data_IF_717773422231
#
_entry.id   IF_717773422231
#
_cell.length_a   1.000
_cell.length_b   1.000
_cell.length_c   1.000
_cell.angle_alpha   90.00
_cell.angle_beta   90.00
_cell.angle_gamma   90.00
#
_symmetry.space_group_name_H-M   'P 1'
#
loop_
_entity.id
_entity.type
_entity.pdbx_description
1 polymer ?
#
# COMPACT_ATOMS: atom_id res chain seq x y z
N UNK A 1 -6.23 -10.16 25.43
CA UNK A 1 -5.45 -11.04 24.83
C UNK A 1 -3.83 -10.80 25.44
N UNK A 2 -3.09 -11.89 25.38
CA UNK A 2 -2.15 -12.14 26.12
C UNK A 2 -1.36 -12.69 25.68
N UNK A 3 -0.06 -12.32 25.56
CA UNK A 3 1.01 -13.25 25.03
C UNK A 3 2.53 -13.52 25.62
N UNK A 4 2.96 -14.39 25.48
CA UNK A 4 4.25 -14.44 26.05
C UNK A 4 5.21 -15.60 25.49
N UNK A 5 6.47 -14.79 25.31
CA UNK A 5 6.75 -13.80 25.32
C UNK A 5 6.05 -12.70 24.34
N UNK A 6 6.29 -11.41 24.38
CA UNK A 6 5.49 -10.40 23.89
C UNK A 6 5.17 -10.45 21.95
N UNK A 7 4.30 -10.26 21.36
CA UNK A 7 4.08 -10.47 19.84
C UNK A 7 4.58 -9.06 19.39
N UNK A 8 5.06 -9.21 18.41
CA UNK A 8 5.36 -8.50 17.32
C UNK A 8 3.57 -8.53 15.87
N UNK A 9 2.78 -7.66 16.28
CA UNK A 9 1.64 -7.77 15.38
C UNK A 9 2.17 -7.18 13.79
N UNK A 10 1.13 -7.21 12.62
CA UNK A 10 1.54 -6.85 11.33
C UNK A 10 1.44 -5.59 11.46
N UNK A 11 1.01 -4.49 12.01
CA UNK A 11 0.35 -3.03 12.70
C UNK A 11 1.84 -2.33 13.11
N UNK A 12 3.02 -3.41 13.37
CA UNK A 12 3.59 -2.37 14.13
C UNK A 12 3.81 -2.37 15.69
N UNK A 13 2.97 -3.26 16.56
CA UNK A 13 2.59 -3.58 17.99
C UNK A 13 4.06 -4.76 18.39
N UNK A 14 4.38 -4.23 19.41
CA UNK A 14 5.52 -4.74 20.06
C UNK A 14 5.39 -5.27 21.36
N UNK A 15 4.25 -6.02 22.11
CA UNK A 15 4.27 -6.01 23.89
C UNK A 15 3.16 -6.81 23.69
N UNK A 16 3.21 -7.92 25.00
CA UNK A 16 2.48 -9.24 25.74
C UNK A 16 0.74 -8.51 25.59
N UNK A 17 -0.06 -7.50 25.27
CA UNK A 17 -1.11 -6.87 25.29
C UNK A 17 -1.77 -6.20 24.51
N UNK A 18 -1.48 -6.39 22.97
CA UNK A 18 -2.12 -5.98 21.80
C UNK A 18 -3.74 -6.02 21.83
N UNK A 19 -4.34 -4.36 21.80
CA UNK A 19 -5.32 -4.28 21.37
C UNK A 19 -6.17 -4.69 20.62
N UNK A 20 -7.76 -5.04 20.53
CA UNK A 20 -8.64 -5.30 19.05
C UNK A 20 -7.98 -4.65 17.72
N UNK A 21 -7.37 -2.87 18.10
CA UNK A 21 -7.42 -2.23 17.12
C UNK A 21 -5.50 -2.92 16.35
N UNK A 22 -4.74 -3.38 17.11
CA UNK A 22 -3.00 -3.18 17.01
C UNK A 22 -3.31 -5.04 15.79
N UNK A 23 -4.73 -5.32 14.97
CA UNK A 23 -4.29 -6.58 14.77
C UNK A 23 -3.70 -7.60 15.22
N UNK A 24 -4.30 -8.26 16.28
CA UNK A 24 -3.94 -9.00 16.88
C UNK A 24 -3.56 -10.47 16.71
N UNK A 25 -4.64 -10.59 15.76
CA UNK A 25 -4.49 -12.12 15.17
C UNK A 25 -3.45 -12.13 13.84
N UNK A 26 -2.55 -11.32 13.73
CA UNK A 26 -1.65 -10.99 13.14
C UNK A 26 -0.15 -11.64 13.73
N UNK A 27 1.02 -11.79 12.71
CA UNK A 27 1.84 -11.95 12.97
C UNK A 27 3.08 -11.36 12.13
N UNK A 28 3.92 -10.36 12.50
CA UNK A 28 4.87 -9.88 12.00
C UNK A 28 5.81 -10.93 11.58
N UNK A 29 6.39 -10.72 10.40
CA UNK A 29 7.55 -11.34 9.71
C UNK A 29 8.78 -10.39 9.58
N UNK A 30 9.73 -11.47 9.83
CA UNK A 30 11.16 -11.02 10.35
C UNK A 30 11.48 -10.70 8.78
N UNK A 31 11.40 -9.22 8.31
CA UNK A 31 11.95 -8.94 7.42
C UNK A 31 13.43 -7.97 7.38
N UNK A 32 14.34 -8.49 8.54
CA UNK A 32 15.30 -7.97 9.18
C UNK A 32 15.40 -6.25 9.55
N UNK A 33 14.29 -6.00 9.93
CA UNK A 33 14.37 -4.63 10.83
C UNK A 33 14.25 -4.53 11.87
N UNK A 34 15.15 -4.43 12.40
CA UNK A 34 14.76 -4.00 14.31
C UNK A 34 13.87 -2.93 14.74
N UNK A 35 13.05 -3.15 14.65
CA UNK A 35 11.71 -2.04 14.85
C UNK A 35 12.07 -1.17 16.29
N UNK A 36 12.85 -1.92 17.61
CA UNK A 36 12.65 -1.81 18.49
C UNK A 36 14.34 -0.79 19.46
N UNK A 37 15.26 -0.57 17.70
CA UNK A 37 16.19 -0.19 17.39
C UNK A 37 16.46 0.82 16.40
N UNK A 38 15.53 1.90 16.63
CA UNK A 38 15.51 3.19 15.31
C UNK A 38 15.19 2.49 14.06
N UNK A 39 14.72 1.81 14.27
CA UNK A 39 14.76 0.63 12.94
C UNK A 39 15.10 0.12 11.65
N UNK A 40 16.48 -0.03 12.43
CA UNK A 40 18.01 -0.56 11.81
C UNK A 40 18.00 -1.54 11.04
N UNK A 41 17.81 -1.36 9.47
CA UNK A 41 17.67 -2.84 8.79
C UNK A 41 18.90 -3.57 8.70
N UNK A 42 19.04 -5.01 8.95
CA UNK A 42 19.69 -5.89 8.82
C UNK A 42 19.85 -6.87 7.50
N UNK A 43 20.28 -6.36 6.45
CA UNK A 43 20.12 -7.25 5.28
C UNK A 43 21.11 -7.98 4.41
N UNK A 44 22.01 -8.03 5.74
CA UNK A 44 23.15 -8.67 5.20
C UNK A 44 24.13 -9.25 6.75
N UNK A 45 23.78 -11.00 6.42
CA UNK A 45 23.20 -11.72 5.34
C UNK A 45 21.94 -11.76 4.90
N UNK A 46 21.21 -11.58 3.71
CA UNK A 46 19.47 -11.53 3.68
C UNK A 46 18.65 -12.42 4.32
N UNK A 47 17.81 -11.80 4.84
CA UNK A 47 16.91 -12.54 5.85
C UNK A 47 16.32 -13.52 4.91
N UNK A 48 15.98 -14.79 5.87
CA UNK A 48 15.50 -16.13 5.15
C UNK A 48 14.65 -15.95 4.69
N UNK A 49 13.43 -15.15 5.29
CA UNK A 49 12.18 -14.39 4.78
C UNK A 49 11.98 -13.86 3.66
N UNK A 50 12.85 -13.60 2.95
CA UNK A 50 13.29 -12.81 1.72
C UNK A 50 13.32 -13.89 0.56
N UNK A 51 14.26 -14.78 0.77
CA UNK A 51 14.31 -15.81 0.20
C UNK A 51 12.91 -16.91 -0.28
N UNK A 52 11.99 -16.95 0.95
CA UNK A 52 10.72 -17.55 1.02
C UNK A 52 9.46 -16.61 0.55
N UNK A 53 9.82 -15.40 0.38
CA UNK A 53 8.69 -14.78 0.21
C UNK A 53 8.86 -14.38 -1.46
N UNK A 54 9.97 -14.52 -2.14
CA UNK A 54 10.40 -14.27 -3.26
C UNK A 54 9.87 -15.88 -3.91
N UNK A 55 10.67 -17.12 -3.41
CA UNK A 55 10.01 -18.77 -3.68
C UNK A 55 8.17 -18.28 -4.30
N UNK A 56 7.47 -17.50 -3.15
CA UNK A 56 5.82 -17.63 -3.32
C UNK A 56 5.70 -16.35 -4.26
N UNK A 57 6.81 -15.56 -4.99
CA UNK A 57 5.86 -14.55 -6.10
C UNK A 57 6.07 -15.29 -7.22
N UNK A 58 7.64 -16.22 -7.00
CA UNK A 58 7.62 -16.95 -8.72
C UNK A 58 7.12 -17.88 -8.90
N UNK A 59 6.40 -18.75 -7.71
CA UNK A 59 5.64 -19.94 -8.10
C UNK A 59 4.14 -19.37 -8.11
N UNK A 60 3.61 -17.87 -7.96
CA UNK A 60 2.32 -17.66 -8.60
C UNK A 60 2.37 -16.59 -9.73
N UNK A 61 3.62 -16.06 -9.97
CA UNK A 61 4.13 -15.39 -11.68
C UNK A 61 4.06 -16.59 -12.40
N UNK A 62 4.11 -17.87 -12.40
CA UNK A 62 4.49 -18.81 -13.41
C UNK A 62 3.20 -19.66 -13.67
N UNK A 63 1.88 -19.11 -12.89
CA UNK A 63 0.86 -19.46 -12.50
C UNK A 63 0.17 -18.29 -13.91
N UNK A 64 0.53 -17.55 -14.70
CA UNK A 64 -0.31 -16.83 -15.57
C UNK A 64 -1.20 -15.83 -15.36
N UNK A 65 -0.51 -15.07 -14.37
CA UNK A 65 -1.06 -13.90 -13.42
C UNK A 65 -0.60 -12.66 -14.03
N UNK A 66 -1.27 -11.39 -14.21
CA UNK A 66 -1.25 -10.21 -14.57
C UNK A 66 -0.48 -9.50 -13.75
N UNK A 67 -0.65 -9.84 -12.45
CA UNK A 67 0.40 -9.05 -11.37
C UNK A 67 0.11 -9.28 -9.77
N UNK A 68 0.70 -8.62 -8.78
CA UNK A 68 0.47 -8.83 -7.82
C UNK A 68 -0.24 -7.40 -6.94
N UNK A 69 -1.26 -7.52 -6.16
CA UNK A 69 -1.68 -6.71 -5.33
C UNK A 69 -1.03 -6.58 -3.96
N UNK A 70 -0.29 -5.72 -3.94
CA UNK A 70 0.85 -5.82 -2.16
C UNK A 70 0.07 -5.04 -1.22
N UNK A 71 -0.94 -5.76 -0.45
CA UNK A 71 -1.69 -5.18 0.77
C UNK A 71 -0.30 -4.54 1.68
N UNK A 72 -0.56 -3.45 2.25
CA UNK A 72 -0.08 -2.95 2.83
C UNK A 72 1.82 -2.97 3.12
N UNK A 73 1.86 -2.31 1.53
CA UNK A 73 3.05 -2.61 1.17
C UNK A 73 4.40 -1.56 2.21
N UNK A 74 3.46 -0.55 2.67
CA UNK A 74 5.18 0.12 3.67
C UNK A 74 5.18 -0.38 4.99
N UNK A 75 4.35 -1.70 5.44
CA UNK A 75 4.70 -2.35 6.48
C UNK A 75 5.78 -2.95 6.04
N UNK A 76 6.34 -3.51 4.95
CA UNK A 76 7.46 -4.26 4.54
C UNK A 76 8.51 -3.50 3.96
N UNK A 77 9.91 -3.80 4.74
CA UNK A 77 10.94 -2.74 4.36
C UNK A 77 11.18 -2.72 3.01
N UNK A 78 10.96 -1.21 1.79
CA UNK A 78 11.25 -0.83 0.91
C UNK A 78 12.83 -1.83 0.21
N UNK A 79 13.94 -2.08 0.67
CA UNK A 79 14.88 -3.06 0.26
C UNK A 79 14.41 -4.03 0.46
N UNK A 80 13.49 -4.64 0.30
CA UNK A 80 12.74 -6.49 0.06
C UNK A 80 12.37 -5.86 -1.49
N UNK A 81 11.97 -5.27 -1.41
CA UNK A 81 10.95 -4.67 -2.86
C UNK A 81 12.03 -5.06 -3.69
N UNK A 82 12.60 -3.76 -3.83
CA UNK A 82 13.83 -3.71 -4.66
C UNK A 82 14.80 -4.44 -4.84
N UNK A 83 14.78 -5.76 -4.06
CA UNK A 83 15.64 -6.93 -4.48
C UNK A 83 14.67 -7.53 -5.12
N UNK A 84 13.61 -8.16 -4.59
CA UNK A 84 12.77 -9.17 -5.17
C UNK A 84 11.67 -8.87 -6.56
N UNK A 85 11.20 -7.67 -6.24
CA UNK A 85 10.31 -7.36 -7.89
C UNK A 85 11.51 -7.26 -9.16
N UNK A 86 12.82 -7.18 -9.10
CA UNK A 86 13.46 -6.69 -10.24
C UNK A 86 13.88 -8.43 -10.53
N UNK A 87 13.66 -9.45 -9.80
CA UNK A 87 14.26 -10.92 -10.36
C UNK A 87 12.63 -11.55 -10.18
N UNK A 88 11.38 -11.09 -9.86
CA UNK A 88 10.76 -11.96 -11.06
C UNK A 88 10.26 -11.11 -12.15
N UNK A 89 10.37 -9.79 -12.49
CA UNK A 89 10.74 -8.95 -13.44
C UNK A 89 11.63 -9.49 -14.70
N UNK A 90 12.68 -10.23 -14.24
CA UNK A 90 13.48 -10.98 -14.94
C UNK A 90 13.22 -12.04 -15.56
N UNK A 91 12.04 -12.73 -14.98
CA UNK A 91 11.77 -14.29 -15.58
C UNK A 91 10.29 -13.70 -15.91
N UNK A 92 9.55 -12.83 -15.73
CA UNK A 92 8.04 -12.48 -15.83
C UNK A 92 7.46 -11.23 -16.09
N UNK A 93 8.45 -10.76 -16.86
CA UNK A 93 8.49 -9.12 -17.50
C UNK A 93 7.12 -8.68 -17.63
N UNK A 94 5.99 -9.02 -17.89
CA UNK A 94 4.56 -8.73 -18.21
C UNK A 94 3.74 -8.63 -16.83
N UNK A 95 4.33 -9.02 -16.12
CA UNK A 95 4.02 -9.21 -14.20
C UNK A 95 4.12 -7.35 -13.66
N UNK A 96 2.93 -6.98 -13.22
CA UNK A 96 2.92 -5.60 -12.50
C UNK A 96 2.56 -5.60 -10.97
N UNK A 97 3.14 -4.44 -10.60
CA UNK A 97 3.31 -4.35 -8.90
C UNK A 97 2.21 -3.34 -8.62
N UNK A 98 1.13 -3.51 -7.75
CA UNK A 98 0.93 -2.53 -7.50
C UNK A 98 0.80 -2.51 -5.90
N UNK A 99 1.21 -1.48 -5.32
CA UNK A 99 1.40 -1.16 -3.66
C UNK A 99 0.02 -0.75 -3.34
N UNK A 100 -0.13 -1.07 -1.96
CA UNK A 100 -0.96 -0.22 -0.91
C UNK A 100 0.24 0.47 0.06
N UNK A 101 0.19 2.02 -0.24
CA UNK A 101 0.98 2.90 0.42
C UNK A 101 0.05 4.01 1.30
N UNK A 102 0.06 4.10 1.97
CA UNK A 102 -0.82 5.26 2.72
C UNK A 102 0.08 6.62 2.77
N UNK A 103 1.35 6.75 3.48
CA UNK A 103 2.18 7.74 3.33
C UNK A 103 2.50 8.57 1.95
N UNK A 104 2.13 9.59 1.87
CA UNK A 104 2.91 10.50 0.44
C UNK A 104 4.20 10.71 0.62
N UNK A 105 4.87 10.46 1.63
CA UNK A 105 6.34 10.80 1.52
C UNK A 105 7.31 9.80 1.32
N UNK A 106 6.57 8.52 1.06
CA UNK A 106 7.00 7.33 1.02
C UNK A 106 6.67 6.76 -0.63
N UNK A 107 5.62 7.44 -1.30
CA UNK A 107 5.58 7.28 -2.07
C UNK A 107 6.64 7.35 -3.70
N UNK A 108 7.22 7.80 -3.28
CA UNK A 108 8.51 8.17 -4.33
C UNK A 108 9.54 7.08 -4.02
N UNK A 109 9.96 6.93 -2.86
CA UNK A 109 10.36 5.48 -2.26
C UNK A 109 9.98 4.28 -3.01
N UNK A 110 8.91 3.97 -3.10
CA UNK A 110 8.45 3.05 -2.90
C UNK A 110 8.25 2.30 -4.81
N UNK A 111 8.25 3.75 -5.63
CA UNK A 111 8.45 3.79 -6.77
C UNK A 111 9.55 3.07 -7.40
N UNK A 112 10.71 4.02 -6.63
CA UNK A 112 11.63 4.35 -6.95
C UNK A 112 12.79 3.30 -6.86
N UNK A 113 12.37 2.92 -5.69
CA UNK A 113 13.88 2.12 -4.75
C UNK A 113 13.50 0.71 -4.87
N UNK A 114 11.49 0.67 -4.59
CA UNK A 114 10.72 -0.38 -4.65
C UNK A 114 10.26 -1.31 -5.65
N UNK A 115 10.68 -0.17 -6.86
CA UNK A 115 10.28 -0.95 -8.06
C UNK A 115 8.54 -1.37 -8.87
N UNK A 116 7.90 -0.58 -7.88
CA UNK A 116 6.70 -0.91 -7.73
C UNK A 116 6.28 0.26 -9.14
N UNK A 117 5.13 -0.44 -9.75
CA UNK A 117 4.45 0.09 -11.01
C UNK A 117 3.21 0.97 -10.79
N UNK A 118 3.10 0.63 -10.19
CA UNK A 118 1.73 1.70 -9.13
C UNK A 118 1.35 1.55 -7.89
N UNK A 119 0.99 2.88 -7.51
CA UNK A 119 0.31 3.43 -5.90
C UNK A 119 -0.71 3.33 -6.01
N UNK A 120 -1.86 2.91 -4.75
CA UNK A 120 -2.85 3.73 -4.61
C UNK A 120 -2.69 5.27 -4.30
N UNK A 121 -3.44 5.85 -4.82
CA UNK A 121 -3.90 7.29 -4.80
C UNK A 121 -5.15 7.45 -3.35
N UNK A 122 -4.71 6.83 -2.48
CA UNK A 122 -5.70 6.70 -1.36
C UNK A 122 -5.93 8.02 -0.53
N UNK A 123 -4.53 8.97 0.34
CA UNK A 123 -4.43 9.72 0.90
C UNK A 123 -4.62 10.96 0.23
N UNK A 124 -4.21 11.02 -1.30
CA UNK A 124 -3.98 12.27 -2.14
C UNK A 124 -5.55 12.72 -2.61
N UNK A 125 -5.89 11.88 -4.26
CA UNK A 125 -6.87 11.91 -4.77
C UNK A 125 -8.02 11.51 -4.06
N UNK A 126 -8.26 9.79 -3.44
CA UNK A 126 -9.21 9.61 -3.03
C UNK A 126 -10.24 10.26 -1.89
N UNK A 127 -8.99 10.07 -0.97
CA UNK A 127 -9.73 11.33 0.35
C UNK A 127 -10.07 12.79 -0.12
N UNK A 128 -9.27 13.48 -0.91
CA UNK A 128 -9.92 14.59 -1.62
C UNK A 128 -11.31 14.46 -1.87
N UNK A 129 -11.42 13.69 -3.52
CA UNK A 129 -12.70 13.70 -4.03
C UNK A 129 -14.03 13.51 -3.02
N UNK A 130 -13.48 12.34 -1.59
CA UNK A 130 -14.76 11.98 -0.74
C UNK A 130 -15.20 13.10 -0.02
N UNK A 131 -14.18 13.94 0.40
CA UNK A 131 -14.57 15.10 1.56
C UNK A 131 -14.97 16.12 0.38
N UNK A 132 -14.37 16.01 -0.41
CA UNK A 132 -14.82 17.70 -1.35
C UNK A 132 -16.88 16.69 -1.74
N UNK A 133 -17.13 15.63 -2.03
CA UNK A 133 -18.17 15.34 -2.28
C UNK A 133 -19.31 15.16 -1.02
N UNK A 134 -18.56 14.86 0.15
CA UNK A 134 -19.33 15.27 1.22
C UNK A 134 -19.81 16.96 1.66
N UNK A 135 -19.54 17.77 0.70
CA UNK A 135 -19.29 19.33 1.21
C UNK A 135 -18.16 19.73 2.55
N UNK A 136 -17.10 19.22 2.51
CA UNK A 136 -16.03 18.76 3.53
C UNK A 136 -14.69 19.91 3.02
N UNK A 137 -14.30 19.83 1.85
CA UNK A 137 -13.41 20.12 1.38
C UNK A 137 -13.75 21.14 -0.34
N UNK A 138 -12.79 22.01 -0.71
CA UNK A 138 -12.77 22.89 -1.79
C UNK A 138 -12.45 22.07 -3.00
N UNK A 139 -12.73 22.40 -3.94
CA UNK A 139 -12.08 21.92 -5.45
C UNK A 139 -10.72 22.34 -5.93
N UNK A 140 -10.61 23.51 -5.51
CA UNK A 140 -8.65 23.79 -5.52
C UNK A 140 -8.19 22.89 -4.73
N UNK A 141 -8.43 21.92 -4.07
CA UNK A 141 -7.44 21.15 -3.37
C UNK A 141 -7.32 20.45 -4.77
N UNK A 142 -8.21 19.74 -5.62
CA UNK A 142 -7.67 18.75 -6.71
C UNK A 142 -6.15 19.15 -6.89
N UNK A 143 -6.34 20.13 -7.86
CA UNK A 143 -4.45 20.78 -8.21
C UNK A 143 -3.35 20.56 -7.57
N UNK A 144 -3.68 21.07 -6.21
CA UNK A 144 -3.14 20.93 -4.94
C UNK A 144 -2.33 19.59 -5.12
N UNK A 145 -3.01 18.48 -4.98
CA UNK A 145 -2.90 16.83 -4.54
C UNK A 145 -2.20 16.73 -5.88
N UNK A 146 -2.37 16.59 -7.13
CA UNK A 146 -1.30 16.52 -7.85
C UNK A 146 -0.29 16.96 -8.57
N UNK A 147 -0.34 18.18 -8.22
CA UNK A 147 0.92 18.92 -7.65
C UNK A 147 2.06 18.33 -7.31
N UNK A 148 2.00 17.81 -5.90
CA UNK A 148 2.27 16.65 -5.14
C UNK A 148 3.19 15.17 -5.55
N UNK A 149 1.58 14.65 -6.49
CA UNK A 149 2.62 13.44 -7.36
C UNK A 149 3.25 13.89 -8.34
N UNK A 150 4.01 15.35 -8.76
CA UNK A 150 4.74 16.08 -9.88
C UNK A 150 5.92 14.93 -10.04
N UNK A 151 5.70 14.33 -11.37
CA UNK A 151 7.11 13.19 -11.99
C UNK A 151 6.94 11.64 -11.42
N UNK A 152 5.30 11.54 -10.46
CA UNK A 152 4.67 9.64 -10.27
C UNK A 152 3.71 9.98 -10.78
N UNK A 153 3.01 11.08 -11.23
CA UNK A 153 1.39 11.11 -11.58
C UNK A 153 1.17 8.96 -12.61
N UNK A 154 1.77 9.66 -13.29
CA UNK A 154 1.23 7.71 -13.88
C UNK A 154 1.58 6.38 -13.50
N UNK A 155 1.97 6.73 -12.15
CA UNK A 155 1.70 5.80 -11.11
C UNK A 155 1.38 5.18 -10.29
N UNK A 156 0.71 6.40 -10.18
CA UNK A 156 -0.96 6.42 -9.39
C UNK A 156 -1.79 5.95 -9.76
N UNK A 157 -2.56 4.59 -9.32
CA UNK A 157 -4.01 3.91 -9.27
C UNK A 157 -4.48 4.81 -8.60
N UNK A 158 -5.87 5.55 -9.45
CA UNK A 158 -6.89 6.15 -9.03
C UNK A 158 -8.29 5.52 -8.77
N UNK A 159 -8.54 5.57 -7.63
CA UNK A 159 -9.92 4.26 -7.51
C UNK A 159 -10.97 5.30 -6.45
N UNK A 160 -12.56 4.96 -6.43
CA UNK A 160 -12.85 5.71 -5.57
C UNK A 160 -13.51 4.26 -4.99
N UNK A 161 -13.44 3.20 -5.21
CA UNK A 161 -13.78 2.16 -4.24
C UNK A 161 -13.06 0.79 -4.59
N UNK A 162 -12.77 0.21 -2.95
CA UNK A 162 -12.48 -0.89 -3.01
C UNK A 162 -12.99 -2.24 -1.67
N UNK A 163 -12.22 -2.64 -1.02
CA UNK A 163 -12.68 -4.01 -0.28
C UNK A 163 -12.53 -3.43 0.87
N UNK A 164 -11.81 -2.27 1.32
CA UNK A 164 -11.69 -1.32 2.74
C UNK A 164 -12.72 -0.50 2.25
N UNK A 165 -13.08 0.50 1.51
CA UNK A 165 -13.85 1.36 1.32
C UNK A 165 -15.14 1.54 0.84
N UNK A 166 -15.96 2.37 1.46
CA UNK A 166 -17.43 1.83 1.06
C UNK A 166 -17.75 2.22 -0.01
N UNK A 167 -19.25 2.01 -0.87
CA UNK A 167 -19.27 2.16 -2.06
C UNK A 167 -19.50 3.79 -2.02
N UNK A 168 -19.32 4.43 -3.15
CA UNK A 168 -19.32 5.77 -3.77
C UNK A 168 -20.90 6.30 -3.66
N UNK A 169 -22.19 5.25 -3.71
CA UNK A 169 -23.38 5.53 -3.52
C UNK A 169 -23.94 5.73 -1.76
N UNK A 170 -22.99 4.96 -0.91
CA UNK A 170 -23.52 5.06 0.20
C UNK A 170 -22.85 6.47 1.01
N UNK A 171 -24.02 6.63 2.22
CA UNK A 171 -24.39 7.96 3.05
C UNK A 171 -22.55 8.63 3.29
N UNK A 172 -21.61 7.48 3.77
CA UNK A 172 -20.41 7.33 3.68
C UNK A 172 -19.29 8.21 2.79
N UNK A 173 -19.87 8.32 1.44
CA UNK A 173 -19.35 8.78 0.06
C UNK A 173 -19.92 10.05 -0.26
N UNK A 174 -21.20 9.45 -1.13
CA UNK A 174 -21.95 10.70 -1.99
C UNK A 174 -23.50 10.34 -1.28
N UNK A 175 -24.02 9.23 -0.86
CA UNK A 175 -25.16 9.30 -0.38
C UNK A 175 -26.51 8.53 -1.59
N UNK A 176 -25.68 9.32 -2.89
CA UNK A 176 -27.03 8.80 -3.93
C UNK A 176 -25.42 8.49 -5.52
N UNK A 177 -25.82 7.69 -6.28
CA UNK A 177 -25.05 7.37 -7.46
C UNK A 177 -24.80 8.89 -8.55
N UNK A 178 -25.21 9.60 -8.60
CA UNK A 178 -25.99 10.53 -9.41
C UNK A 178 -24.77 11.53 -8.84
N UNK A 179 -24.64 11.85 -7.36
CA UNK A 179 -23.90 13.13 -7.04
C UNK A 179 -22.19 12.92 -7.15
N UNK A 180 -22.12 11.12 -7.03
CA UNK A 180 -20.87 10.84 -7.19
C UNK A 180 -20.02 10.72 -8.98
N UNK A 181 -20.86 11.08 -9.40
CA UNK A 181 -20.26 11.13 -10.99
C UNK A 181 -19.36 11.96 -11.49
N UNK A 182 -18.79 13.95 -10.62
CA UNK A 182 -17.93 13.96 -10.53
C UNK A 182 -16.62 13.63 -10.22
N UNK A 183 -16.96 12.95 -9.10
CA UNK A 183 -15.59 12.44 -8.65
C UNK A 183 -15.03 11.06 -9.21
N UNK A 184 -16.16 10.41 -9.88
CA UNK A 184 -15.89 9.07 -10.78
C UNK A 184 -15.15 9.96 -12.16
N UNK A 185 -15.45 11.22 -12.69
CA UNK A 185 -14.84 11.12 -14.15
C UNK A 185 -13.52 11.92 -13.87
N UNK A 186 -13.28 12.34 -12.57
CA UNK A 186 -11.98 12.66 -12.16
C UNK A 186 -10.93 11.82 -12.06
N UNK A 187 -11.80 10.91 -11.33
CA UNK A 187 -10.88 9.75 -11.26
C UNK A 187 -10.21 8.91 -12.38
N UNK A 188 -11.36 9.33 -13.11
CA UNK A 188 -10.93 7.86 -14.48
C UNK A 188 -10.43 8.66 -15.87
N UNK A 189 -9.72 10.04 -15.88
CA UNK A 189 -9.26 10.96 -16.66
C UNK A 189 -8.30 11.75 -15.59
#
# INVERSE_FOLDING_TARGET
YCEFPAKATGNDKFDAWPGINDWYETVKLNYGVDYMNWRIGHFDPIPDTWNKMLEILLFWAAKDIDGFRCDMAEMVPVEFWGWAIPQVKEQFPHIIFIAEVYNPNEYRNYIFNGHFDYLYDKVGLYDTLRALTCGHESATNIPFRWQNLNGIEKNMLNFLENHDEQRIASDFFAGNPFKAIPAMVISAC
#
